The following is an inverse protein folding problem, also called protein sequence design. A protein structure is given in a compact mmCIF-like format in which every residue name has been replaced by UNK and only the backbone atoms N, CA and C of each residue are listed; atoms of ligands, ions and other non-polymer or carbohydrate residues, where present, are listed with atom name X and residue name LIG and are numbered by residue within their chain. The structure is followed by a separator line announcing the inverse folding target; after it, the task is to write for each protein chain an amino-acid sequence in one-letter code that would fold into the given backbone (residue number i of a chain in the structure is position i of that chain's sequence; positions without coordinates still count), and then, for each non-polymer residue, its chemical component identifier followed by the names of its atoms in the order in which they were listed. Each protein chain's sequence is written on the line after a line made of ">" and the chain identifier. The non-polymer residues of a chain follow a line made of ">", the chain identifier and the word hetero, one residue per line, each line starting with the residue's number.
data_IF_977419523333
#
_entry.id   IF_977419523333
#
_cell.length_a   1.000
_cell.length_b   1.000
_cell.length_c   1.000
_cell.angle_alpha   90.00
_cell.angle_beta   90.00
_cell.angle_gamma   90.00
#
_symmetry.space_group_name_H-M   'P 1'
#
loop_
_entity.id
_entity.type
_entity.pdbx_description
1 polymer ?
#
# COMPACT_ATOMS: atom_id res chain seq x y z
N UNK A 1 16.08 0.85 17.90
CA UNK A 1 15.79 -0.07 17.01
C UNK A 1 17.01 0.15 15.84
N UNK A 2 17.62 -0.71 15.40
CA UNK A 2 18.56 -0.82 13.77
C UNK A 2 17.40 -1.03 13.05
N UNK A 3 16.80 -0.28 12.16
CA UNK A 3 15.62 0.07 11.27
C UNK A 3 16.66 -0.62 9.86
N UNK A 4 16.05 -1.16 8.75
CA UNK A 4 16.61 -1.05 7.37
C UNK A 4 15.30 -0.81 6.68
N UNK A 5 15.43 0.00 6.04
CA UNK A 5 14.02 0.50 5.13
C UNK A 5 14.64 -0.10 3.28
N UNK A 6 14.09 -1.53 2.81
CA UNK A 6 14.18 -1.75 1.66
C UNK A 6 12.95 -1.22 0.78
N UNK A 7 13.41 0.14 0.13
CA UNK A 7 12.39 0.26 -0.89
C UNK A 7 12.26 2.27 -0.72
N UNK A 8 12.46 2.95 -0.80
CA UNK A 8 12.83 4.56 -0.92
C UNK A 8 11.96 5.06 -1.69
N UNK A 9 10.82 5.02 -1.92
CA UNK A 9 9.68 5.10 -2.40
C UNK A 9 8.82 6.23 -1.31
N UNK A 10 7.84 6.88 -1.70
CA UNK A 10 6.97 7.75 -0.50
C UNK A 10 6.87 6.96 0.51
N UNK A 11 6.10 5.60 0.56
CA UNK A 11 6.00 5.37 1.83
C UNK A 11 7.61 4.96 2.62
N UNK A 12 8.63 4.19 1.67
CA UNK A 12 9.72 3.62 3.00
C UNK A 12 10.20 5.35 3.26
N UNK A 13 10.22 6.29 2.94
CA UNK A 13 10.53 7.61 3.04
C UNK A 13 9.73 8.45 4.01
N UNK A 14 8.72 8.19 3.96
CA UNK A 14 7.29 8.82 4.93
C UNK A 14 8.16 8.01 6.44
N UNK A 15 7.83 6.25 6.23
CA UNK A 15 7.97 5.69 7.40
C UNK A 15 9.71 5.61 8.15
N UNK A 16 10.33 5.71 7.38
CA UNK A 16 11.72 5.85 7.51
C UNK A 16 12.22 7.49 8.29
N UNK A 17 12.10 8.31 7.98
CA UNK A 17 12.00 9.91 8.11
C UNK A 17 11.28 9.75 9.82
N UNK A 18 9.75 9.44 10.17
CA UNK A 18 9.39 9.31 11.27
C UNK A 18 10.01 8.63 12.30
N UNK A 19 10.34 7.52 11.50
CA UNK A 19 10.82 6.35 12.79
C UNK A 19 12.51 7.04 13.12
N UNK A 20 13.03 7.53 12.43
CA UNK A 20 14.27 8.27 12.77
C UNK A 20 14.27 9.62 13.71
N UNK A 21 13.21 10.34 13.37
CA UNK A 21 12.72 11.04 14.30
C UNK A 21 11.99 10.54 15.93
N UNK A 22 11.79 9.61 15.55
CA UNK A 22 11.34 9.09 16.85
C UNK A 22 12.30 8.20 17.73
N UNK A 23 13.79 8.48 17.14
CA UNK A 23 15.09 7.95 18.14
C UNK A 23 15.32 6.62 17.32
N UNK A 24 15.28 6.14 16.59
CA UNK A 24 15.68 4.65 15.65
C UNK A 24 16.82 5.09 14.49
N UNK A 25 18.00 4.41 15.01
CA UNK A 25 18.92 3.83 13.80
C UNK A 25 18.64 3.54 12.30
N UNK A 26 18.18 4.57 11.51
CA UNK A 26 17.88 4.47 10.02
C UNK A 26 18.84 4.02 9.26
N UNK A 27 18.90 2.73 8.23
CA UNK A 27 19.65 2.25 7.17
C UNK A 27 18.51 2.36 5.94
N UNK A 28 19.32 2.45 4.60
CA UNK A 28 18.19 2.43 3.35
C UNK A 28 19.18 1.59 2.61
N UNK A 29 18.26 0.03 2.09
CA UNK A 29 18.45 -0.04 0.85
C UNK A 29 17.45 0.31 -0.42
N UNK A 30 18.42 1.15 -1.39
CA UNK A 30 17.76 1.96 -2.24
C UNK A 30 18.36 1.77 -3.95
N UNK A 31 18.23 1.88 -4.95
CA UNK A 31 18.70 2.36 -5.92
C UNK A 31 19.21 3.17 -6.69
N UNK A 32 19.82 3.69 -7.32
CA UNK A 32 20.01 4.66 -8.13
C UNK A 32 18.18 4.91 -9.16
N UNK A 33 18.04 6.31 -9.13
CA UNK A 33 18.99 7.68 -8.66
C UNK A 33 18.53 7.81 -7.14
N UNK A 34 17.58 7.49 -6.33
CA UNK A 34 17.21 7.72 -4.72
C UNK A 34 18.68 7.73 -4.28
N UNK A 35 19.62 6.74 -4.42
CA UNK A 35 20.58 6.61 -3.54
C UNK A 35 21.46 7.92 -3.09
N UNK A 36 21.64 8.81 -3.94
CA UNK A 36 22.49 10.18 -4.15
C UNK A 36 21.72 10.87 -3.48
N UNK A 37 20.26 11.03 -3.79
CA UNK A 37 19.68 11.93 -2.91
C UNK A 37 19.59 11.61 -1.50
N UNK A 38 19.29 10.23 -1.13
CA UNK A 38 19.33 9.88 0.36
C UNK A 38 20.89 10.49 1.42
N UNK A 39 21.89 9.81 0.55
CA UNK A 39 23.12 10.55 0.73
C UNK A 39 23.58 11.58 1.33
N UNK A 40 22.90 12.60 0.72
CA UNK A 40 23.19 13.68 0.77
C UNK A 40 22.19 14.69 1.90
N UNK A 41 21.40 14.57 1.80
CA UNK A 41 19.47 14.90 2.06
C UNK A 41 18.70 14.23 3.40
N UNK A 42 19.43 12.93 3.51
CA UNK A 42 18.84 11.89 4.28
C UNK A 42 17.31 11.40 3.64
N UNK A 43 15.93 10.87 4.47
CA UNK A 43 14.74 10.98 4.36
C UNK A 43 14.09 12.29 4.53
N UNK A 44 13.34 13.00 3.60
CA UNK A 44 12.56 14.18 3.80
C UNK A 44 11.25 13.90 3.60
N UNK A 45 10.45 14.00 4.47
CA UNK A 45 9.13 13.62 4.19
C UNK A 45 8.18 14.76 5.08
N UNK A 46 6.85 15.76 3.88
CA UNK A 46 5.94 16.72 4.32
C UNK A 46 4.60 16.48 4.36
N UNK A 47 3.88 16.59 5.45
CA UNK A 47 2.57 16.52 5.45
C UNK A 47 2.00 17.74 4.92
N UNK A 48 0.89 17.35 3.30
CA UNK A 48 0.55 18.41 3.02
C UNK A 48 -0.66 18.79 3.45
N UNK A 49 -1.65 18.31 4.40
CA UNK A 49 -2.96 18.63 5.25
C UNK A 49 -2.16 19.85 6.19
N UNK A 50 -1.14 19.74 7.01
CA UNK A 50 -0.53 20.61 7.98
C UNK A 50 0.69 21.22 7.90
N UNK A 51 1.41 21.04 6.62
CA UNK A 51 2.47 21.59 6.59
C UNK A 51 4.27 21.19 6.89
N UNK A 52 3.09 20.32 8.15
CA UNK A 52 4.31 19.89 8.65
C UNK A 52 5.68 18.64 8.28
N UNK A 53 6.61 19.28 8.44
CA UNK A 53 8.14 18.12 7.33
C UNK A 53 9.40 17.54 9.06
N UNK A 54 9.36 16.55 8.20
CA UNK A 54 10.22 15.51 8.92
C UNK A 54 11.62 15.41 8.08
N UNK A 55 12.39 15.65 8.60
CA UNK A 55 14.27 15.40 8.24
C UNK A 55 14.25 14.40 9.07
N UNK A 56 15.51 13.33 8.47
CA UNK A 56 16.35 12.44 9.03
C UNK A 56 17.58 12.01 8.17
N UNK A 57 18.34 12.19 9.27
CA UNK A 57 19.71 11.17 7.97
C UNK A 57 19.36 9.76 8.12
N UNK A 58 19.78 9.37 7.08
CA UNK A 58 19.81 7.77 7.05
C UNK A 58 20.91 7.39 6.38
N UNK A 59 21.85 6.23 6.50
CA UNK A 59 22.76 5.59 6.05
C UNK A 59 22.73 4.86 4.83
N UNK A 60 22.74 4.70 3.51
CA UNK A 60 22.75 4.06 2.43
C UNK A 60 23.70 2.55 2.52
N UNK A 61 23.26 2.14 2.70
CA UNK A 61 23.77 0.20 2.59
C UNK A 61 23.68 -0.17 0.82
N UNK A 62 24.95 -0.60 0.62
CA UNK A 62 25.15 -1.24 -0.89
C UNK A 62 24.10 -2.75 -0.62
N UNK A 63 24.23 -3.58 0.30
CA UNK A 63 23.11 -4.65 0.45
C UNK A 63 22.69 -4.91 1.74
N UNK A 64 21.72 -6.00 2.32
CA UNK A 64 21.01 -6.49 2.91
C UNK A 64 22.10 -6.91 3.97
N UNK A 65 23.27 -7.67 3.87
CA UNK A 65 24.30 -8.19 4.70
C UNK A 65 25.12 -6.78 5.35
N UNK A 66 25.22 -5.32 4.79
CA UNK A 66 26.20 -4.32 5.43
C UNK A 66 25.29 -4.35 7.14
N UNK A 67 24.97 -4.78 7.33
CA UNK A 67 24.53 -4.89 8.65
C UNK A 67 23.47 -5.47 9.91
N UNK A 68 23.33 -5.18 10.61
CA UNK A 68 22.59 -5.92 11.63
C UNK A 68 21.37 -5.24 12.14
N UNK A 69 20.02 -6.03 11.48
CA UNK A 69 19.04 -5.18 11.92
C UNK A 69 18.01 -5.64 12.89
N UNK A 70 17.77 -4.67 13.99
CA UNK A 70 16.18 -5.62 14.55
C UNK A 70 14.80 -5.63 13.68
N UNK A 71 14.15 -4.55 13.13
CA UNK A 71 13.72 -4.59 12.06
C UNK A 71 13.82 -4.27 10.39
N UNK A 72 12.87 -5.16 9.39
CA UNK A 72 13.32 -4.94 7.98
C UNK A 72 12.16 -4.27 7.51
N UNK A 73 11.62 -2.85 7.28
CA UNK A 73 10.53 -2.77 6.61
C UNK A 73 10.48 -2.54 4.58
N UNK A 74 9.93 -3.31 4.68
CA UNK A 74 10.13 -3.80 2.81
C UNK A 74 8.94 -3.04 2.60
N UNK A 75 8.88 -1.53 2.05
CA UNK A 75 8.20 -0.77 1.31
C UNK A 75 8.36 -0.72 -0.09
N UNK A 76 8.06 -1.76 -0.88
CA UNK A 76 8.26 -1.98 -2.19
C UNK A 76 6.82 -2.17 -3.05
N UNK A 77 6.31 -1.45 -4.55
CA UNK A 77 4.99 -2.36 -4.86
C UNK A 77 5.17 -3.45 -5.35
N UNK A 78 4.25 -4.56 -5.60
CA UNK A 78 3.82 -5.42 -5.76
C UNK A 78 4.86 -6.32 -6.74
N UNK A 79 5.00 -5.71 -7.98
CA UNK A 79 5.47 -6.09 -9.02
C UNK A 79 7.06 -6.38 -9.02
N UNK A 80 7.83 -5.34 -7.71
CA UNK A 80 9.07 -5.41 -7.15
C UNK A 80 9.44 -6.30 -6.40
N UNK A 81 8.31 -6.95 -5.78
CA UNK A 81 8.20 -7.76 -4.52
C UNK A 81 9.39 -9.08 -4.80
N UNK A 82 9.59 -9.66 -5.74
CA UNK A 82 10.21 -10.98 -5.62
C UNK A 82 11.88 -10.25 -5.78
N UNK A 83 12.20 -9.13 -6.87
CA UNK A 83 13.41 -8.59 -6.36
C UNK A 83 13.80 -8.10 -5.34
N UNK A 84 12.95 -7.85 -4.74
CA UNK A 84 13.21 -7.20 -3.05
C UNK A 84 13.59 -8.03 -2.07
N UNK A 85 12.88 -9.30 -2.33
CA UNK A 85 13.02 -11.03 -1.55
C UNK A 85 14.30 -11.56 -2.13
N UNK A 86 14.88 -11.31 -3.03
CA UNK A 86 16.28 -11.90 -3.72
C UNK A 86 17.63 -11.22 -2.82
N UNK A 87 17.12 -9.41 -2.58
CA UNK A 87 18.10 -8.94 -1.71
C UNK A 87 18.02 -9.15 -1.06
N UNK A 88 17.28 -9.14 -0.42
CA UNK A 88 16.49 -9.87 1.51
C UNK A 88 17.72 -10.91 1.70
N UNK A 89 18.28 -12.02 1.23
CA UNK A 89 18.43 -13.23 1.22
C UNK A 89 19.69 -13.28 1.82
N UNK A 90 20.51 -11.80 2.19
CA UNK A 90 21.88 -11.99 2.47
C UNK A 90 21.09 -10.98 4.08
N UNK A 91 20.46 -10.97 4.32
CA UNK A 91 19.90 -10.29 5.64
C UNK A 91 20.87 -11.24 6.84
N UNK A 92 21.51 -10.38 8.17
CA UNK A 92 22.23 -11.54 9.24
C UNK A 92 21.28 -11.22 10.56
N UNK A 93 21.06 -12.49 10.77
CA UNK A 93 20.34 -12.71 11.86
C UNK A 93 19.00 -13.11 12.06
N UNK A 94 17.85 -12.62 12.96
CA UNK A 94 16.54 -12.83 13.09
C UNK A 94 16.02 -11.60 12.69
N UNK A 95 15.84 -10.79 12.15
CA UNK A 95 14.92 -9.68 12.01
C UNK A 95 14.07 -9.68 11.86
N UNK A 96 12.94 -8.84 12.45
CA UNK A 96 11.67 -8.66 12.15
C UNK A 96 11.33 -8.04 10.72
N UNK A 97 10.78 -9.46 9.64
CA UNK A 97 10.79 -8.48 8.53
C UNK A 97 9.18 -7.73 8.11
N UNK A 98 8.83 -6.58 7.71
CA UNK A 98 8.17 -6.35 7.93
C UNK A 98 7.32 -6.15 6.43
N UNK A 99 6.64 -7.10 5.35
CA UNK A 99 6.43 -6.92 3.91
C UNK A 99 4.98 -5.73 3.82
N UNK A 100 5.33 -4.44 3.68
CA UNK A 100 4.47 -3.17 3.91
C UNK A 100 3.62 -2.42 2.30
N UNK A 101 2.75 -3.09 1.84
CA UNK A 101 2.54 -2.75 0.81
C UNK A 101 1.85 -3.68 0.04
N UNK A 102 1.01 -3.24 -1.01
CA UNK A 102 -0.20 -4.82 -1.77
C UNK A 102 0.67 -5.68 -1.87
N UNK A 103 0.71 -6.93 -1.29
CA UNK A 103 0.27 -8.52 -1.62
C UNK A 103 -0.77 -9.16 -1.56
N UNK A 104 -1.41 -9.02 -2.46
CA UNK A 104 -2.54 -9.68 -2.47
C UNK A 104 -2.33 -11.41 -2.19
N UNK A 105 -1.60 -11.88 -2.74
CA UNK A 105 -0.69 -13.19 -2.05
C UNK A 105 -0.13 -13.58 -0.80
N UNK A 106 -0.44 -12.37 -0.46
CA UNK A 106 0.02 -12.45 1.19
C UNK A 106 1.34 -12.74 1.49
N UNK A 107 1.05 -14.25 3.01
CA UNK A 107 2.23 -15.01 3.57
C UNK A 107 2.87 -15.78 2.80
N UNK A 108 2.44 -16.35 1.66
CA UNK A 108 2.04 -17.62 1.02
C UNK A 108 3.88 -16.86 -0.10
N UNK A 109 3.25 -15.76 -0.66
CA UNK A 109 4.29 -14.89 -1.97
C UNK A 109 5.49 -14.64 -1.41
N UNK A 110 5.15 -14.72 -0.38
CA UNK A 110 7.13 -14.28 0.35
C UNK A 110 8.05 -15.71 0.23
N UNK A 111 8.77 -16.28 -0.21
CA UNK A 111 9.67 -16.93 -0.44
C UNK A 111 10.13 -17.55 1.41
N UNK A 112 10.66 -18.42 1.19
CA UNK A 112 11.24 -18.74 2.44
C UNK A 112 12.56 -18.74 2.80
N UNK A 113 13.08 -18.46 1.59
CA UNK A 113 14.76 -18.05 2.00
C UNK A 113 14.74 -16.51 2.45
N UNK A 114 13.55 -16.10 2.38
CA UNK A 114 13.86 -14.61 3.63
C UNK A 114 14.11 -14.80 4.69
N UNK A 115 15.55 -14.38 5.26
CA UNK A 115 15.63 -14.59 7.01
C UNK A 115 14.78 -13.69 8.01
N UNK A 116 14.61 -14.39 9.17
CA UNK A 116 13.93 -13.34 9.74
C UNK A 116 12.54 -14.21 10.33
N UNK A 117 11.76 -13.13 11.09
CA UNK A 117 10.34 -13.28 11.60
C UNK A 117 9.27 -12.51 10.22
N UNK A 118 8.91 -13.18 9.67
CA UNK A 118 7.95 -12.54 8.16
C UNK A 118 6.88 -12.20 9.05
N UNK A 119 6.74 -10.52 8.71
CA UNK A 119 5.00 -10.35 9.07
C UNK A 119 4.60 -9.18 7.65
N UNK A 120 3.30 -8.86 8.25
CA UNK A 120 2.44 -8.22 6.63
C UNK A 120 2.30 -7.15 7.65
N UNK A 121 2.02 -6.00 6.89
CA UNK A 121 0.98 -4.59 6.80
C UNK A 121 1.04 -4.01 5.91
N UNK A 122 0.09 -3.08 5.95
CA UNK A 122 -0.33 -1.85 5.09
C UNK A 122 0.03 -0.41 5.65
N UNK A 123 0.47 0.54 5.02
CA UNK A 123 0.84 2.09 5.09
C UNK A 123 -0.88 2.62 4.99
N UNK A 124 -1.02 3.32 6.02
CA UNK A 124 -2.04 4.38 6.58
C UNK A 124 -1.66 5.89 5.87
N UNK A 125 -1.10 5.62 4.63
CA UNK A 125 -1.01 7.01 4.11
C UNK A 125 -0.60 6.88 2.66
N UNK A 126 -1.29 8.21 1.59
CA UNK A 126 -0.68 8.29 0.13
C UNK A 126 -0.02 9.39 0.03
N UNK A 127 0.59 9.32 -1.21
CA UNK A 127 1.53 10.82 -1.19
C UNK A 127 2.02 10.29 -2.89
N UNK A 128 3.27 11.32 -3.00
CA UNK A 128 3.88 11.69 -4.19
C UNK A 128 5.29 12.02 -4.10
N UNK A 129 6.29 11.78 -4.59
CA UNK A 129 7.93 12.10 -4.74
C UNK A 129 8.48 13.17 -5.05
N UNK A 130 8.40 14.09 -4.30
CA UNK A 130 8.76 15.08 -5.93
C UNK A 130 10.06 15.95 -5.48
N UNK A 131 11.32 16.13 -6.08
CA UNK A 131 12.35 16.11 -5.98
C UNK A 131 12.75 15.76 -4.62
N UNK A 132 13.18 14.92 -4.26
CA UNK A 132 13.29 13.71 -2.94
C UNK A 132 12.70 13.51 -1.63
N UNK A 133 11.31 14.58 -1.99
CA UNK A 133 10.94 15.45 -0.61
C UNK A 133 9.44 14.48 -0.83
N UNK A 134 8.70 13.34 0.13
CA UNK A 134 7.70 12.44 0.28
C UNK A 134 6.79 13.47 0.41
N UNK A 135 5.95 14.17 -0.37
CA UNK A 135 4.66 14.99 -0.03
C UNK A 135 3.28 13.97 0.28
N UNK A 136 3.34 13.71 0.85
CA UNK A 136 2.19 12.65 1.63
C UNK A 136 1.10 13.00 2.61
N UNK A 137 0.08 12.82 2.27
CA UNK A 137 -1.17 12.74 4.19
C UNK A 137 -1.74 11.66 4.60
N UNK A 138 -2.20 11.45 5.55
CA UNK A 138 -2.81 10.47 6.42
C UNK A 138 -4.33 10.07 5.98
N UNK A 139 -4.36 8.87 5.96
CA UNK A 139 -5.53 8.03 5.12
C UNK A 139 -6.57 8.31 6.34
N UNK A 140 -7.60 9.05 7.00
CA UNK A 140 -8.21 8.82 8.09
C UNK A 140 -9.14 7.63 8.28
N UNK A 141 -9.83 6.87 7.02
CA UNK A 141 -10.42 6.02 6.94
C UNK A 141 -9.42 4.62 6.96
N UNK A 142 -8.51 4.82 6.72
CA UNK A 142 -7.18 3.75 6.48
C UNK A 142 -6.22 3.38 7.50
N UNK A 143 -6.30 3.29 8.85
CA UNK A 143 -5.28 3.41 9.83
C UNK A 143 -3.82 2.75 9.28
N UNK A 144 -2.81 2.87 9.78
CA UNK A 144 -1.71 1.93 9.16
C UNK A 144 -2.01 0.41 10.08
N UNK A 145 -2.23 -0.91 9.33
CA UNK A 145 -2.48 -2.01 9.56
C UNK A 145 -1.30 -2.75 9.48
N UNK A 146 -1.24 -3.02 11.01
CA UNK A 146 -0.13 -3.82 11.52
C UNK A 146 -0.25 -5.46 11.51
N UNK A 147 0.24 -6.59 11.49
CA UNK A 147 -0.30 -7.95 11.74
C UNK A 147 -0.40 -8.02 12.91
N UNK A 148 -1.16 -8.63 13.76
CA UNK A 148 -1.31 -9.40 15.23
C UNK A 148 -0.31 -10.28 15.50
N UNK A 149 0.99 -9.83 16.41
CA UNK A 149 1.02 -10.60 16.77
C UNK A 149 2.33 -10.16 18.06
N UNK A 150 2.74 -10.74 18.82
CA UNK A 150 3.76 -11.18 19.79
C UNK A 150 5.21 -10.43 19.77
N UNK A 151 5.27 -10.27 19.20
CA UNK A 151 7.22 -9.80 18.42
C UNK A 151 7.18 -8.51 19.29
N UNK A 152 7.94 -8.08 20.04
CA UNK A 152 8.34 -6.63 20.50
C UNK A 152 8.84 -5.94 19.25
N UNK A 153 8.97 -6.28 18.47
CA UNK A 153 9.63 -5.40 17.50
C UNK A 153 8.37 -4.71 16.76
N UNK A 154 7.66 -5.28 16.29
CA UNK A 154 6.17 -4.88 15.85
C UNK A 154 5.97 -3.76 16.71
N UNK A 155 5.12 -4.21 18.38
CA UNK A 155 5.14 -3.72 19.65
C UNK A 155 6.16 -2.04 19.50
N UNK A 156 7.76 -2.16 19.32
CA UNK A 156 7.91 -0.52 19.45
C UNK A 156 7.76 0.10 17.86
N UNK A 157 7.55 -0.48 16.71
CA UNK A 157 7.21 -0.05 15.59
C UNK A 157 5.97 0.63 15.77
N UNK A 158 4.84 0.05 16.49
CA UNK A 158 3.58 0.78 16.75
C UNK A 158 3.29 1.82 17.69
N UNK A 159 4.09 1.78 19.18
CA UNK A 159 4.43 2.66 19.66
C UNK A 159 5.11 4.14 19.17
N UNK A 160 6.13 3.69 18.16
CA UNK A 160 6.66 4.69 17.41
C UNK A 160 6.05 5.46 16.60
N UNK A 161 5.30 5.27 15.76
CA UNK A 161 4.45 5.34 14.87
C UNK A 161 2.65 6.36 15.60
N UNK A 162 2.50 5.47 16.97
CA UNK A 162 1.65 6.45 17.56
C UNK A 162 2.08 7.90 17.98
N UNK A 163 3.50 7.62 18.61
CA UNK A 163 3.89 9.15 18.95
C UNK A 163 3.96 10.17 18.03
N UNK A 164 4.27 9.73 16.59
CA UNK A 164 4.33 10.02 15.87
C UNK A 164 2.95 10.63 15.10
N UNK A 165 1.78 10.38 15.57
CA UNK A 165 0.52 11.02 15.15
C UNK A 165 -0.16 9.81 13.84
N UNK A 166 0.39 9.16 13.70
CA UNK A 166 -0.12 7.88 12.96
C UNK A 166 -1.18 7.13 13.97
N UNK A 167 -2.31 6.66 13.18
CA UNK A 167 -3.62 5.93 13.62
C UNK A 167 -2.79 4.65 13.48
N UNK A 168 -2.79 3.35 14.41
CA UNK A 168 -1.93 1.97 13.81
C UNK A 168 -3.55 0.93 14.46
N UNK A 169 -4.13 0.12 13.52
CA UNK A 169 -4.46 -1.13 13.55
C UNK A 169 -3.56 -2.42 13.64
N UNK A 170 -4.01 -2.73 14.76
CA UNK A 170 -3.85 -5.02 15.04
C UNK A 170 -4.82 -5.78 14.31
N UNK A 171 -4.12 -6.12 12.96
CA UNK A 171 -4.95 -7.39 12.23
C UNK A 171 -4.94 -8.38 12.31
N UNK A 172 -5.51 -9.16 13.23
CA UNK A 172 -5.14 -10.53 13.23
C UNK A 172 -5.41 -11.39 11.74
N UNK A 173 -6.27 -11.38 10.61
CA UNK A 173 -6.13 -11.89 9.25
C UNK A 173 -6.10 -11.01 8.43
N UNK A 174 -3.65 -10.93 8.24
CA UNK A 174 -3.61 -9.64 7.34
C UNK A 174 -3.31 -10.45 6.33
N UNK A 175 -3.38 -11.63 5.89
CA UNK A 175 -3.53 -12.00 4.33
C UNK A 175 -4.66 -11.92 3.83
N UNK A 176 -5.86 -12.14 4.63
CA UNK A 176 -7.21 -11.98 3.95
C UNK A 176 -7.42 -10.27 3.90
N UNK A 177 -6.95 -9.27 4.86
CA UNK A 177 -7.55 -7.85 4.70
C UNK A 177 -6.70 -7.56 3.85
N UNK A 178 -5.51 -8.09 3.07
CA UNK A 178 -4.83 -7.56 2.27
C UNK A 178 -5.37 -8.04 0.56
N UNK A 179 -5.98 -9.28 0.72
CA UNK A 179 -6.51 -9.97 -0.34
C UNK A 179 -7.96 -9.12 -0.61
N UNK A 180 -9.02 -8.72 0.32
CA UNK A 180 -10.11 -7.68 0.42
C UNK A 180 -9.34 -6.14 0.27
N UNK A 181 -8.11 -5.77 0.11
CA UNK A 181 -7.53 -4.45 -0.36
C UNK A 181 -7.43 -4.36 -1.94
N UNK A 182 -6.77 -5.44 -1.88
CA UNK A 182 -5.98 -5.54 -2.95
C UNK A 182 -7.42 -5.56 -4.09
N UNK A 183 -8.84 -6.20 -4.10
CA UNK A 183 -9.69 -6.62 -4.71
C UNK A 183 -10.32 -5.03 -5.10
N UNK A 184 -10.18 -4.19 -4.07
CA UNK A 184 -10.55 -3.15 -3.89
C UNK A 184 -9.61 -2.10 -4.67
N UNK A 185 -9.06 -2.01 -4.18
CA UNK A 185 -7.55 -1.13 -5.14
C UNK A 185 -8.14 -1.28 -6.77
N UNK A 186 -7.94 -2.73 -6.82
CA UNK A 186 -7.84 -3.09 -8.67
C UNK A 186 -9.40 -2.26 -9.36
N UNK A 187 -10.54 -2.61 -8.08
CA UNK A 187 -12.17 -1.72 -8.49
C UNK A 187 -11.85 -0.67 -8.92
N UNK A 188 -11.79 -0.05 -8.42
CA UNK A 188 -10.72 1.68 -8.19
C UNK A 188 -10.10 2.37 -8.76
N UNK A 189 -8.90 1.32 -9.50
CA UNK A 189 -7.93 1.98 -10.03
C UNK A 189 -8.60 2.08 -11.35
N UNK A 190 -8.85 -0.02 -11.79
CA UNK A 190 -9.52 0.09 -13.37
C UNK A 190 -10.64 1.41 -13.97
N UNK A 191 -11.90 1.63 -12.71
CA UNK A 191 -12.67 2.34 -12.98
C UNK A 191 -12.09 4.06 -13.39
N UNK A 192 -10.79 4.21 -12.71
CA UNK A 192 -10.08 5.41 -12.66
C UNK A 192 -9.49 5.48 -14.18
N UNK A 193 -9.01 4.16 -14.44
CA UNK A 193 -8.12 3.95 -16.17
C UNK A 193 -9.00 4.42 -16.95
N UNK A 194 -10.46 3.86 -17.12
CA UNK A 194 -11.69 4.10 -17.72
C UNK A 194 -12.20 5.55 -17.93
N UNK A 195 -11.66 6.09 -17.27
CA UNK A 195 -11.69 7.66 -17.22
C UNK A 195 -10.40 8.65 -17.28
N UNK A 196 -9.16 7.84 -17.78
CA UNK A 196 -8.30 8.18 -18.39
C UNK A 196 -7.44 8.68 -17.18
N UNK A 197 -7.77 8.34 -16.01
CA UNK A 197 -6.78 8.54 -15.06
C UNK A 197 -7.41 9.99 -14.29
N UNK A 198 -8.31 10.46 -14.53
CA UNK A 198 -8.87 11.47 -13.78
C UNK A 198 -9.83 11.46 -13.12
N UNK A 199 -9.97 11.43 -11.80
CA UNK A 199 -11.01 11.23 -10.87
C UNK A 199 -12.16 12.48 -10.78
N UNK A 200 -12.29 13.85 -11.44
CA UNK A 200 -13.09 14.63 -11.69
C UNK A 200 -14.03 13.43 -12.78
N UNK A 201 -13.55 13.44 -13.76
CA UNK A 201 -14.22 12.65 -14.59
C UNK A 201 -14.94 11.45 -13.96
N UNK A 202 -14.40 10.60 -13.29
CA UNK A 202 -14.70 9.65 -12.51
C UNK A 202 -15.91 9.69 -12.03
N UNK A 203 -15.70 10.77 -10.75
CA UNK A 203 -17.09 11.57 -10.10
C UNK A 203 -17.96 11.78 -10.83
N UNK A 204 -18.00 12.49 -11.76
CA UNK A 204 -19.39 12.65 -12.77
C UNK A 204 -19.69 11.45 -13.86
N UNK A 205 -18.92 10.67 -13.84
CA UNK A 205 -19.52 8.83 -14.92
C UNK A 205 -20.32 8.46 -13.67
N UNK A 206 -21.49 8.82 -13.12
CA UNK A 206 -22.78 7.86 -12.44
C UNK A 206 -22.24 6.30 -12.97
N UNK A 207 -22.16 5.97 -14.37
CA UNK A 207 -22.81 4.23 -14.71
C UNK A 207 -21.24 3.68 -14.57
N UNK A 208 -19.69 4.13 -14.58
CA UNK A 208 -18.71 3.46 -13.98
C UNK A 208 -18.81 3.48 -12.80
N UNK A 209 -18.96 4.57 -11.83
CA UNK A 209 -19.08 4.30 -10.28
C UNK A 209 -19.74 3.07 -9.95
N UNK A 210 -21.29 2.74 -10.45
CA UNK A 210 -21.84 2.12 -10.07
C UNK A 210 -21.33 0.82 -10.52
N UNK A 211 -20.58 0.47 -11.53
CA UNK A 211 -20.06 -0.68 -11.86
C UNK A 211 -19.04 -1.04 -11.25
N UNK A 212 -18.10 0.03 -10.51
CA UNK A 212 -17.05 0.13 -9.74
C UNK A 212 -17.53 -0.61 -8.28
N UNK A 213 -18.56 -0.14 -7.92
CA UNK A 213 -19.23 -0.29 -6.75
C UNK A 213 -19.84 -1.89 -6.91
N UNK A 214 -20.35 -2.29 -7.98
CA UNK A 214 -20.44 -3.61 -7.88
C UNK A 214 -19.65 -4.37 -7.74
N UNK A 215 -18.67 -4.16 -8.68
CA UNK A 215 -17.76 -5.27 -8.76
C UNK A 215 -16.52 -5.14 -7.54
N UNK A 216 -16.95 -4.21 -7.13
CA UNK A 216 -16.22 -4.27 -5.47
C UNK A 216 -16.86 -5.34 -4.83
N UNK A 217 -17.96 -5.25 -4.44
CA UNK A 217 -18.66 -6.03 -3.62
C UNK A 217 -19.07 -7.31 -3.95
N UNK A 218 -18.73 -7.77 -5.24
CA UNK A 218 -18.92 -9.08 -5.75
C UNK A 218 -17.60 -9.59 -5.38
N UNK A 219 -16.38 -8.98 -5.60
CA UNK A 219 -15.62 -9.39 -5.27
C UNK A 219 -15.09 -10.06 -4.08
N UNK A 220 -15.73 -8.86 -2.68
CA UNK A 220 -15.78 -9.21 -1.59
C UNK A 220 -16.56 -10.37 -1.17
N UNK A 221 -17.74 -10.88 -2.27
CA UNK A 221 -18.18 -11.55 -2.05
C UNK A 221 -17.65 -12.97 -2.62
N UNK A 222 -17.19 -13.32 -3.62
CA UNK A 222 -16.35 -14.35 -3.72
C UNK A 222 -15.40 -14.53 -3.19
N UNK A 223 -14.03 -13.92 -2.31
CA UNK A 223 -13.18 -13.96 -1.27
C UNK A 223 -14.09 -14.76 -0.32
N UNK A 224 -15.11 -14.23 0.33
CA UNK A 224 -15.80 -14.81 1.25
C UNK A 224 -16.20 -16.34 0.76
N UNK A 225 -16.86 -16.12 0.34
CA UNK A 225 -17.03 -17.62 -0.68
C UNK A 225 -15.79 -18.92 -0.51
N UNK A 226 -14.83 -18.22 -0.71
CA UNK A 226 -13.87 -18.85 -1.11
C UNK A 226 -12.91 -19.21 0.46
N UNK A 227 -13.88 -18.51 1.67
CA UNK A 227 -13.14 -18.80 2.62
C UNK A 227 -12.36 -17.87 3.12
N UNK A 228 -12.36 -16.73 2.74
CA UNK A 228 -11.23 -15.65 3.33
C UNK A 228 -11.65 -14.93 4.16
N UNK A 229 -10.78 -14.49 5.22
CA UNK A 229 -11.65 -13.84 6.18
C UNK A 229 -10.56 -12.19 5.98
N UNK A 230 -10.73 -11.69 7.11
CA UNK A 230 -10.44 -10.70 7.48
C UNK A 230 -11.05 -8.72 6.38
N UNK A 231 -12.20 -8.84 6.21
CA UNK A 231 -12.70 -7.83 5.84
C UNK A 231 -12.76 -6.68 6.46
N UNK A 232 -11.99 -5.37 6.25
CA UNK A 232 -12.30 -3.83 6.65
C UNK A 232 -13.62 -3.83 7.07
N UNK A 233 -13.44 -3.91 8.06
CA UNK A 233 -15.27 -3.25 8.68
C UNK A 233 -16.00 -2.02 7.76
N UNK A 234 -15.38 -1.10 7.58
CA UNK A 234 -15.75 0.24 6.72
C UNK A 234 -15.63 -0.19 5.07
N UNK A 235 -15.02 -0.78 4.81
CA UNK A 235 -15.15 -1.39 3.41
C UNK A 235 -16.34 -2.12 3.51
N UNK A 236 -16.74 -3.58 4.40
CA UNK A 236 -17.52 -4.28 4.35
C UNK A 236 -19.19 -3.12 4.60
N UNK A 237 -19.59 -2.06 5.39
CA UNK A 237 -20.36 -1.75 5.71
C UNK A 237 -20.76 -0.70 4.54
N UNK A 238 -19.30 0.00 3.80
CA UNK A 238 -19.84 1.11 2.65
C UNK A 238 -20.28 0.26 1.44
N UNK A 239 -19.81 -1.07 1.17
CA UNK A 239 -19.93 -1.62 -0.31
C UNK A 239 -21.15 -3.28 0.18
N UNK A 240 -21.99 -2.51 1.30
CA UNK A 240 -23.27 -3.73 1.84
C UNK A 240 -24.04 -3.74 0.30
N UNK A 241 -24.71 -4.59 -0.28
CA UNK A 241 -25.85 -4.22 -1.03
C UNK A 241 -27.06 -3.27 -1.40
N UNK A 242 -27.48 -3.12 0.72
CA UNK A 242 -28.29 -2.25 1.11
C UNK A 242 -27.84 -0.87 0.87
N UNK A 243 -26.07 -0.65 0.75
CA UNK A 243 -25.88 0.97 0.89
C UNK A 243 -25.78 1.33 0.04
N UNK A 244 -25.64 0.73 -1.68
CA UNK A 244 -25.33 0.68 -2.89
C UNK A 244 -25.38 1.90 -3.47
N UNK A 245 -26.08 2.75 -3.07
CA UNK A 245 -26.38 4.21 -3.64
C UNK A 245 -25.79 5.01 -2.60
N UNK A 246 -25.39 4.99 -1.45
CA UNK A 246 -24.75 5.54 -0.14
C UNK A 246 -23.26 5.32 -1.04
N UNK A 247 -22.73 4.33 -1.50
CA UNK A 247 -21.37 4.21 -1.52
C UNK A 247 -21.17 4.93 -3.31
N UNK A 248 -21.82 4.46 -3.45
CA UNK A 248 -22.06 5.49 -5.48
C UNK A 248 -21.74 7.06 -4.77
N UNK A 249 -22.86 7.25 -4.21
CA UNK A 249 -22.61 9.13 -3.97
C UNK A 249 -21.26 9.23 -2.75
N UNK A 250 -21.00 8.23 -1.66
CA UNK A 250 -19.73 8.71 -1.09
C UNK A 250 -18.26 8.62 -2.41
N UNK A 251 -18.78 7.88 -3.21
CA UNK A 251 -17.01 7.69 -4.44
C UNK A 251 -17.09 9.15 -5.27
N UNK A 252 -18.60 9.03 -5.66
CA UNK A 252 -18.53 10.63 -6.11
C UNK A 252 -18.22 11.78 -5.87
N UNK A 253 -18.11 11.83 -4.39
CA UNK A 253 -17.75 13.09 -3.50
C UNK A 253 -16.34 12.92 -3.69
N UNK A 254 -15.59 11.56 -2.60
CA UNK A 254 -14.20 11.40 -2.51
C UNK A 254 -13.53 11.90 -3.86
N UNK A 255 -14.09 11.25 -5.35
CA UNK A 255 -13.07 11.26 -6.41
C UNK A 255 -13.43 13.28 -6.69
N UNK A 256 -14.41 14.07 -6.56
CA UNK A 256 -14.61 15.69 -6.83
C UNK A 256 -13.45 16.10 -5.73
N UNK A 257 -12.98 15.52 -4.77
CA UNK A 257 -12.61 16.07 -3.99
C UNK A 257 -11.03 15.81 -4.10
N UNK A 258 -9.98 16.63 -3.33
CA UNK A 258 -8.46 16.69 -3.38
C UNK A 258 -7.90 15.21 -3.09
N UNK A 259 -8.82 14.33 -2.06
CA UNK A 259 -8.57 12.89 -1.80
C UNK A 259 -8.36 12.23 -2.60
N UNK A 260 -9.73 12.50 -4.29
CA UNK A 260 -9.58 11.35 -5.30
C UNK A 260 -8.25 11.39 -5.65
N UNK A 261 -7.61 12.74 -5.64
CA UNK A 261 -6.68 13.12 -6.81
C UNK A 261 -5.69 12.31 -5.80
N UNK A 262 -5.15 12.98 -4.73
CA UNK A 262 -4.15 12.61 -3.77
C UNK A 262 -4.10 10.97 -3.62
N UNK A 263 -5.05 10.53 -2.86
CA UNK A 263 -4.90 8.77 -2.64
C UNK A 263 -5.41 8.13 -3.52
N UNK A 264 -5.40 8.23 -4.78
CA UNK A 264 -6.31 6.97 -5.73
C UNK A 264 -5.78 7.75 -7.29
N UNK A 265 -5.61 8.78 -7.62
CA UNK A 265 -5.55 9.03 -9.20
C UNK A 265 -3.98 9.38 -9.21
N UNK A 266 -3.48 9.70 -8.34
CA UNK A 266 -1.79 10.12 -8.58
C UNK A 266 -1.11 8.55 -8.20
N UNK A 267 -1.58 8.16 -7.62
CA UNK A 267 -1.23 6.65 -6.79
C UNK A 267 -1.34 5.64 -8.60
N UNK A 268 -2.62 5.81 -9.16
CA UNK A 268 -2.67 4.98 -10.10
C UNK A 268 -2.03 4.99 -11.14
N UNK A 269 -1.73 6.64 -11.68
CA UNK A 269 -0.92 7.25 -12.84
C UNK A 269 0.90 6.40 -12.89
N UNK A 270 0.85 6.67 -11.48
CA UNK A 270 2.69 6.16 -11.13
C UNK A 270 2.87 5.05 -10.84
N UNK A 271 1.84 3.59 -10.60
CA UNK A 271 1.85 2.60 -10.50
C UNK A 271 1.22 1.42 -11.82
N UNK A 272 0.91 1.49 -12.29
CA UNK A 272 0.33 1.58 -13.48
C UNK A 272 0.58 -0.20 -14.08
N UNK A 273 1.81 -0.31 -13.93
CA UNK A 273 2.15 -1.74 -14.18
C UNK A 273 2.02 -2.43 -12.79
N UNK A 274 2.13 -1.97 -11.43
CA UNK A 274 1.83 -2.77 -10.15
C UNK A 274 0.07 -2.87 -10.10
N UNK A 275 -0.89 -1.68 -11.06
CA UNK A 275 -1.79 -1.64 -10.97
C UNK A 275 -2.83 -3.40 -11.35
N UNK A 276 -1.95 -3.34 -12.68
CA UNK A 276 -2.76 -3.73 -13.71
C UNK A 276 -2.21 -5.77 -12.98
N UNK A 277 -0.87 -5.90 -12.42
CA UNK A 277 -0.62 -6.97 -11.87
C UNK A 277 -1.73 -7.66 -11.06
N UNK A 278 -1.81 -6.31 -10.17
CA UNK A 278 -2.99 -6.41 -9.01
C UNK A 278 -4.26 -7.23 -9.67
N UNK A 279 -4.88 -6.72 -10.85
CA UNK A 279 -5.90 -6.77 -11.27
C UNK A 279 -6.04 -8.33 -12.11
N UNK A 280 -4.80 -8.50 -12.61
CA UNK A 280 -4.61 -10.02 -13.20
C UNK A 280 -4.56 -11.08 -11.87
N UNK A 281 -3.63 -10.77 -10.64
CA UNK A 281 -3.97 -11.70 -9.72
C UNK A 281 -5.12 -11.82 -9.32
N UNK A 282 -6.00 -10.83 -8.97
CA UNK A 282 -7.45 -10.82 -8.74
C UNK A 282 -8.33 -11.46 -9.38
N UNK A 283 -8.18 -11.28 -10.77
CA UNK A 283 -8.93 -12.08 -11.76
C UNK A 283 -8.59 -13.50 -11.49
N UNK A 284 -7.22 -13.93 -11.62
CA UNK A 284 -7.37 -15.64 -11.29
C UNK A 284 -7.56 -15.97 -10.18
N UNK A 285 -7.51 -15.28 -9.16
CA UNK A 285 -7.38 -15.91 -7.23
C UNK A 285 -9.59 -15.81 -7.49
N UNK A 286 -9.86 -14.87 -8.26
CA UNK A 286 -11.82 -14.95 -8.67
C UNK A 286 -12.21 -16.28 -9.37
N UNK A 287 -11.57 -16.52 -10.19
CA UNK A 287 -12.01 -17.45 -11.25
C UNK A 287 -13.07 -16.95 -11.86
N UNK A 288 -13.62 -18.04 -12.53
CA UNK A 288 -15.01 -17.14 -13.65
C UNK A 288 -16.28 -17.47 -12.06
N UNK A 289 -16.47 -15.71 -12.26
CA UNK A 289 -17.33 -15.07 -11.47
C UNK A 289 -17.64 -14.00 -11.70
N UNK A 290 -18.73 -13.20 -11.25
CA UNK A 290 -19.51 -11.76 -11.60
C UNK A 290 -18.92 -11.55 -11.65
N UNK A 291 -18.17 -11.26 -9.86
CA UNK A 291 -16.79 -9.97 -9.76
C UNK A 291 -15.95 -10.02 -11.01
N UNK A 292 -15.19 -11.11 -11.75
CA UNK A 292 -14.51 -11.14 -12.37
C UNK A 292 -14.42 -10.85 -13.56
N UNK A 293 -15.88 -10.72 -14.49
CA UNK A 293 -16.79 -10.15 -15.18
C UNK A 293 -17.05 -8.85 -15.70
N UNK A 294 -17.31 -7.96 -14.21
CA UNK A 294 -17.50 -6.92 -13.63
C UNK A 294 -16.20 -6.17 -13.75
N UNK A 295 -15.13 -6.87 -13.11
CA UNK A 295 -13.60 -5.77 -13.06
C UNK A 295 -12.92 -6.78 -14.77
N UNK A 296 -13.14 -7.10 -15.66
CA UNK A 296 -13.39 -7.67 -16.71
C UNK A 296 -13.69 -6.27 -17.41
N UNK A 297 -14.80 -6.03 -17.33
CA UNK A 297 -15.82 -4.53 -17.84
C UNK A 297 -15.05 -3.48 -17.69
N UNK A 298 -14.57 -3.78 -16.86
CA UNK A 298 -13.67 -2.06 -16.22
C UNK A 298 -12.62 -1.80 -16.71
N UNK A 299 -12.03 -3.14 -16.72
CA UNK A 299 -10.66 -2.93 -17.59
C UNK A 299 -10.70 -3.04 -19.21
N UNK A 300 -11.19 -3.31 -19.71
CA UNK A 300 -11.56 -3.42 -21.67
C UNK A 300 -12.03 -2.34 -21.55
N UNK A 301 -12.29 -1.14 -20.86
CA UNK A 301 -12.82 -0.27 -21.67
C UNK A 301 -11.60 0.97 -21.21
N UNK A 302 -10.73 0.41 -20.36
CA UNK A 302 -9.69 1.57 -19.92
C UNK A 302 -8.87 1.76 -21.27
N UNK A 303 -8.77 3.22 -21.69
CA UNK A 303 -7.64 3.55 -22.67
C UNK A 303 -5.91 2.59 -22.74
N UNK A 304 -5.47 2.20 -23.62
CA UNK A 304 -4.69 1.86 -23.42
C UNK A 304 -2.92 2.70 -22.81
N UNK A 305 -1.87 1.90 -22.53
CA UNK A 305 -1.01 2.95 -21.28
C UNK A 305 -0.52 3.77 -22.36
N UNK A 306 -0.11 5.25 -22.25
CA UNK A 306 0.45 6.04 -23.08
C UNK A 306 1.97 4.99 -22.85
N UNK A 307 2.90 5.01 -23.82
CA UNK A 307 4.15 4.71 -23.82
C UNK A 307 4.71 5.33 -23.17
#
# INVERSE_FOLDING_TARGET
>A
MRVLIAGCGVIGTVYGAHLGAAGHAVSVLSHPPRTGDISVRGLTARDVLTGNRVETGAVVVPDAAAGCYDLVLVAVRADQLASACAELTGLQGTPAVLFFGNNPGGRAAIPAAVPGAVHLGFPGIGGVLRDGTADYARIRQQPTALQATSDPRLAELERALCRRGFAVQRVTDMDGWLAYHAAFVACVTAALYRCGGDPARLADDRPTLTLMCDAVTESFRALRHSGVTGLPRNLATLHSPALKLVAVWYWARTMSSPAGELFFAAHARHAQPEMRALAVQLTARLGNSPATSRLSELLLAAPPASP
#
